data_IF_586115073423
#
_entry.id   IF_586115073423
#
_cell.length_a   1.000
_cell.length_b   1.000
_cell.length_c   1.000
_cell.angle_alpha   90.00
_cell.angle_beta   90.00
_cell.angle_gamma   90.00
#
_symmetry.space_group_name_H-M   'P 1'
#
loop_
_entity.id
_entity.type
_entity.pdbx_description
1 polymer ?
#
# COMPACT_ATOMS: atom_id res chain seq x y z
N UNK A 1 10.48 -20.91 -6.32
CA UNK A 1 10.12 -20.21 -7.19
C UNK A 1 9.08 -19.36 -7.17
N UNK A 2 9.41 -18.01 -7.61
CA UNK A 2 8.86 -17.23 -7.31
C UNK A 2 7.13 -17.16 -7.84
N UNK A 3 6.01 -17.46 -6.50
CA UNK A 3 4.52 -17.51 -7.17
C UNK A 3 4.16 -15.96 -7.79
N UNK A 4 3.26 -15.55 -8.56
CA UNK A 4 2.64 -14.45 -9.24
C UNK A 4 1.55 -14.55 -8.01
N UNK A 5 1.19 -13.09 -7.50
CA UNK A 5 -0.29 -12.82 -7.25
C UNK A 5 -1.09 -12.77 -8.02
N UNK A 6 -2.87 -12.57 -7.71
CA UNK A 6 -3.57 -12.65 -8.22
C UNK A 6 -3.61 -11.69 -9.70
N UNK A 7 -3.30 -10.76 -9.64
CA UNK A 7 -2.63 -9.91 -10.95
C UNK A 7 -1.76 -10.16 -11.58
N UNK A 8 -1.13 -11.33 -11.37
CA UNK A 8 0.13 -12.18 -12.51
C UNK A 8 1.45 -10.71 -11.41
N UNK A 9 1.53 -10.22 -11.05
CA UNK A 9 3.12 -9.39 -10.42
C UNK A 9 3.30 -10.48 -9.14
N UNK A 10 4.43 -10.60 -9.29
CA UNK A 10 5.56 -10.93 -8.10
C UNK A 10 5.66 -10.03 -6.94
N UNK A 11 5.10 -9.54 -6.07
CA UNK A 11 5.78 -8.24 -5.27
C UNK A 11 6.34 -9.58 -4.09
N UNK A 12 6.27 -10.52 -3.41
CA UNK A 12 6.56 -11.41 -2.49
C UNK A 12 7.18 -12.56 -3.03
N UNK A 13 8.10 -13.05 -2.35
CA UNK A 13 9.27 -14.41 -2.51
C UNK A 13 9.01 -14.54 -1.03
N UNK A 14 8.87 -15.89 -1.14
CA UNK A 14 9.38 -17.07 -0.45
C UNK A 14 10.98 -17.53 0.31
N UNK A 15 10.91 -17.16 1.25
CA UNK A 15 12.47 -17.50 1.82
C UNK A 15 12.76 -19.12 2.06
N UNK A 16 11.81 -19.98 3.08
CA UNK A 16 11.78 -21.10 2.83
C UNK A 16 10.51 -22.03 2.40
N UNK A 17 10.35 -22.93 1.81
CA UNK A 17 9.24 -23.37 1.03
C UNK A 17 9.25 -25.00 1.85
N UNK A 18 8.08 -25.37 2.28
CA UNK A 18 8.04 -26.78 3.13
C UNK A 18 7.51 -27.79 1.56
N UNK A 19 8.39 -29.00 1.36
CA UNK A 19 8.29 -30.17 0.66
C UNK A 19 8.37 -30.88 1.30
N UNK A 20 7.42 -31.93 1.23
CA UNK A 20 7.29 -33.41 1.93
C UNK A 20 7.98 -32.88 2.92
N UNK A 21 6.92 -32.45 4.32
CA UNK A 21 7.36 -31.56 5.69
C UNK A 21 8.63 -31.77 5.83
N UNK A 22 10.20 -31.26 5.11
CA UNK A 22 10.87 -30.85 4.73
C UNK A 22 10.95 -29.30 4.68
N UNK A 23 11.82 -28.22 5.49
CA UNK A 23 11.82 -26.91 4.86
C UNK A 23 13.33 -26.87 4.43
N UNK A 24 12.76 -26.45 2.91
CA UNK A 24 13.84 -25.53 1.93
C UNK A 24 14.02 -24.44 1.72
N UNK A 25 15.46 -23.96 2.19
CA UNK A 25 15.86 -22.30 1.81
C UNK A 25 15.60 -21.60 0.47
N UNK A 26 15.55 -20.25 0.20
CA UNK A 26 15.61 -19.78 -0.79
C UNK A 26 17.23 -20.24 -1.41
N UNK A 27 17.49 -19.85 -2.24
CA UNK A 27 18.97 -19.67 -3.10
C UNK A 27 19.30 -18.89 -2.49
N UNK A 28 18.78 -17.67 -2.52
CA UNK A 28 19.88 -16.68 -2.09
C UNK A 28 19.86 -16.47 -0.27
N UNK A 29 18.77 -16.95 0.24
CA UNK A 29 19.13 -17.30 1.75
C UNK A 29 20.43 -18.45 1.77
N UNK A 30 20.26 -19.53 1.44
CA UNK A 30 21.19 -20.59 1.44
C UNK A 30 22.49 -20.09 0.83
N UNK A 31 22.48 -18.92 -0.40
CA UNK A 31 24.21 -18.38 -0.59
C UNK A 31 24.68 -17.48 0.68
N UNK A 32 23.82 -17.16 1.49
CA UNK A 32 24.16 -16.01 1.97
C UNK A 32 24.77 -16.98 3.40
N UNK A 33 24.00 -17.68 3.73
CA UNK A 33 24.28 -18.62 4.97
C UNK A 33 26.09 -19.28 4.64
N UNK A 34 25.97 -19.71 3.17
CA UNK A 34 27.47 -20.43 2.73
C UNK A 34 28.62 -19.66 2.66
N UNK A 35 28.16 -18.62 2.64
CA UNK A 35 29.35 -16.98 2.12
C UNK A 35 30.16 -16.65 3.77
N UNK A 36 29.11 -16.97 4.70
CA UNK A 36 29.47 -16.30 6.18
C UNK A 36 29.79 -17.51 7.06
N UNK A 37 30.10 -18.60 6.35
CA UNK A 37 30.18 -19.63 7.10
C UNK A 37 29.33 -20.25 8.19
N UNK A 38 27.83 -19.63 8.04
CA UNK A 38 27.18 -19.94 9.45
C UNK A 38 26.44 -21.66 9.57
N UNK A 39 26.62 -22.49 10.68
CA UNK A 39 26.09 -23.44 10.17
C UNK A 39 24.33 -23.76 10.26
N UNK A 40 23.92 -22.67 10.53
CA UNK A 40 22.25 -22.57 10.22
C UNK A 40 21.62 -21.33 9.91
N UNK A 41 20.26 -21.21 9.49
CA UNK A 41 20.09 -20.05 9.86
C UNK A 41 18.48 -20.29 10.86
N UNK A 42 18.15 -19.20 11.55
CA UNK A 42 17.37 -19.01 12.65
C UNK A 42 15.88 -18.38 12.32
N UNK A 43 14.68 -19.29 12.54
CA UNK A 43 13.09 -18.94 12.09
C UNK A 43 12.81 -18.93 13.17
N UNK A 44 11.51 -18.29 13.40
CA UNK A 44 10.70 -18.27 14.48
C UNK A 44 9.03 -18.47 13.68
N UNK A 45 8.67 -19.99 14.36
CA UNK A 45 7.15 -20.84 14.14
C UNK A 45 6.26 -19.80 15.15
N UNK A 46 5.00 -19.12 14.59
CA UNK A 46 3.83 -19.56 15.56
C UNK A 46 2.80 -20.46 15.01
N UNK A 47 1.44 -19.74 15.58
CA UNK A 47 0.71 -20.71 15.11
C UNK A 47 -0.13 -20.22 13.92
N UNK A 48 0.33 -19.33 13.44
CA UNK A 48 0.38 -18.51 11.78
C UNK A 48 1.04 -18.85 10.90
N UNK A 49 2.13 -19.92 11.09
CA UNK A 49 3.30 -19.92 10.51
C UNK A 49 4.42 -19.49 10.94
N UNK A 50 5.50 -18.76 9.99
CA UNK A 50 7.09 -18.62 10.02
C UNK A 50 6.55 -16.68 10.43
N UNK A 51 7.04 -16.36 11.37
CA UNK A 51 7.34 -15.20 11.78
C UNK A 51 8.21 -13.67 11.16
N UNK A 52 9.64 -15.01 11.51
CA UNK A 52 10.38 -13.94 10.76
C UNK A 52 12.06 -15.54 10.46
N UNK A 53 12.56 -14.72 9.86
CA UNK A 53 13.59 -15.57 9.05
C UNK A 53 15.11 -14.30 9.30
N UNK A 54 15.93 -15.35 9.61
CA UNK A 54 17.77 -14.42 9.47
C UNK A 54 18.72 -15.50 9.66
N UNK A 55 19.85 -15.76 8.99
CA UNK A 55 20.95 -15.49 9.14
C UNK A 55 21.64 -15.16 10.38
N UNK A 56 22.46 -15.73 11.13
CA UNK A 56 22.48 -15.19 12.51
C UNK A 56 23.48 -13.84 12.85
N UNK A 57 24.56 -13.73 11.65
CA UNK A 57 25.21 -12.07 11.25
C UNK A 57 24.40 -11.07 10.45
N UNK A 58 23.29 -11.53 10.32
CA UNK A 58 22.48 -10.39 9.15
C UNK A 58 21.26 -9.81 10.09
N UNK A 59 20.61 -8.99 9.25
CA UNK A 59 19.13 -8.26 9.78
C UNK A 59 18.22 -9.24 9.72
N UNK A 60 16.95 -9.40 10.74
CA UNK A 60 15.86 -10.21 10.58
C UNK A 60 14.92 -9.89 9.90
N UNK A 61 14.35 -10.61 9.39
CA UNK A 61 13.55 -10.81 8.12
C UNK A 61 11.87 -11.03 8.42
N UNK A 62 11.12 -9.78 8.38
CA UNK A 62 9.60 -10.72 8.87
C UNK A 62 9.20 -10.90 7.87
N UNK A 63 8.78 -11.93 7.96
CA UNK A 63 7.88 -12.83 7.30
C UNK A 63 6.37 -12.79 7.13
N UNK A 64 5.23 -13.10 5.85
CA UNK A 64 4.18 -13.60 6.61
C UNK A 64 3.90 -14.94 6.75
N UNK A 65 2.87 -15.22 7.04
CA UNK A 65 2.77 -16.78 7.46
C UNK A 65 2.79 -17.90 6.86
N UNK A 66 3.16 -18.23 5.03
CA UNK A 66 3.77 -18.65 4.43
C UNK A 66 5.22 -18.49 3.89
N UNK A 67 6.07 -18.10 4.91
CA UNK A 67 7.45 -17.68 4.87
C UNK A 67 7.78 -16.70 3.84
N UNK A 68 6.96 -15.51 3.20
CA UNK A 68 7.41 -15.04 2.06
C UNK A 68 7.81 -13.21 3.15
N UNK A 69 9.11 -12.89 2.24
CA UNK A 69 8.87 -10.92 2.00
C UNK A 69 8.80 -10.56 0.90
N UNK A 70 7.96 -9.28 1.15
CA UNK A 70 8.10 -7.97 0.10
C UNK A 70 9.53 -7.62 -0.24
N UNK A 71 9.97 -7.66 -1.30
CA UNK A 71 10.86 -7.12 -1.87
C UNK A 71 11.30 -5.51 -2.13
N UNK A 72 12.38 -5.03 -1.82
CA UNK A 72 12.55 -4.06 -2.78
C UNK A 72 12.90 -4.00 -3.63
N UNK A 73 12.09 -3.86 -4.87
CA UNK A 73 12.76 -3.64 -5.93
C UNK A 73 13.26 -2.72 -7.24
N UNK A 74 13.43 -1.72 -6.26
CA UNK A 74 14.28 -0.61 -6.75
C UNK A 74 15.62 -0.42 -6.95
N UNK A 75 16.30 -1.61 -6.71
CA UNK A 75 17.66 -1.55 -6.75
C UNK A 75 18.06 -2.15 -8.52
N UNK A 76 19.25 -1.44 -8.26
CA UNK A 76 20.07 -2.07 -9.55
C UNK A 76 21.17 -2.49 -9.93
N UNK A 77 21.21 -3.52 -10.27
CA UNK A 77 22.63 -4.15 -10.03
C UNK A 77 23.64 -3.75 -11.44
N UNK A 78 24.84 -4.04 -11.10
CA UNK A 78 25.76 -4.16 -12.71
C UNK A 78 25.76 -5.21 -13.01
N UNK A 79 25.31 -5.26 -14.32
CA UNK A 79 25.52 -6.58 -15.06
C UNK A 79 26.72 -6.10 -16.35
N UNK A 80 27.38 -8.06 -16.58
CA UNK A 80 28.07 -8.19 -17.69
C UNK A 80 27.44 -9.28 -18.80
N UNK A 81 27.97 -9.43 -19.57
CA UNK A 81 28.10 -10.48 -20.43
C UNK A 81 29.07 -11.64 -20.09
N UNK A 82 28.99 -12.66 -19.83
CA UNK A 82 29.60 -13.84 -19.29
C UNK A 82 31.01 -14.23 -20.33
N UNK A 83 31.12 -13.58 -21.33
CA UNK A 83 32.57 -13.25 -22.48
C UNK A 83 33.09 -11.81 -21.91
N UNK A 84 32.87 -10.55 -21.51
CA UNK A 84 33.17 -9.31 -20.68
C UNK A 84 33.59 -9.89 -19.37
N UNK A 85 33.04 -11.03 -18.69
CA UNK A 85 33.42 -11.06 -17.00
C UNK A 85 34.96 -11.87 -17.48
N UNK A 86 34.39 -12.72 -18.63
CA UNK A 86 35.95 -13.59 -18.54
C UNK A 86 37.18 -12.87 -18.77
N UNK A 87 36.76 -11.45 -19.53
CA UNK A 87 38.31 -10.75 -19.87
C UNK A 87 38.16 -9.66 -18.87
N UNK A 88 36.96 -9.62 -18.41
CA UNK A 88 37.69 -8.43 -17.10
C UNK A 88 36.23 -8.50 -15.43
N UNK A 89 37.13 -9.92 -15.11
CA UNK A 89 36.36 -10.35 -13.87
C UNK A 89 35.87 -9.10 -13.10
N UNK A 90 35.06 -9.30 -12.03
CA UNK A 90 34.28 -7.68 -11.61
C UNK A 90 35.11 -8.63 -9.70
N UNK A 91 35.40 -7.38 -8.94
CA UNK A 91 35.73 -7.98 -7.48
C UNK A 91 34.38 -7.48 -6.82
N UNK A 92 33.42 -8.26 -6.44
CA UNK A 92 32.47 -8.24 -5.72
C UNK A 92 32.70 -9.76 -5.07
N UNK A 93 31.90 -9.31 -3.69
CA UNK A 93 31.41 -10.35 -2.65
C UNK A 93 30.56 -11.61 -3.19
N UNK A 94 29.47 -10.72 -4.44
CA UNK A 94 28.67 -12.35 -4.89
C UNK A 94 28.57 -11.82 -6.00
N UNK A 95 28.77 -12.82 -7.10
CA UNK A 95 28.54 -12.78 -8.35
C UNK A 95 27.05 -14.02 -8.93
N UNK A 96 25.98 -13.29 -9.48
CA UNK A 96 24.88 -14.57 -9.50
C UNK A 96 25.38 -14.36 -11.26
N UNK A 97 25.59 -15.26 -11.82
CA UNK A 97 25.26 -16.45 -13.32
C UNK A 97 23.68 -16.63 -13.59
N UNK A 98 22.87 -16.51 -14.59
CA UNK A 98 21.86 -16.72 -14.94
C UNK A 98 21.63 -16.72 -16.68
N UNK A 99 20.87 -17.05 -16.84
CA UNK A 99 20.80 -17.26 -18.35
C UNK A 99 19.34 -16.46 -18.98
N UNK A 100 19.55 -15.75 -20.33
CA UNK A 100 18.39 -14.64 -20.40
C UNK A 100 18.11 -15.10 -21.89
N UNK A 101 18.65 -15.65 -22.36
CA UNK A 101 17.91 -16.34 -23.81
C UNK A 101 16.39 -16.76 -23.54
N UNK A 102 15.55 -16.32 -25.03
CA UNK A 102 14.67 -16.36 -25.09
C UNK A 102 14.07 -17.86 -25.04
N UNK A 103 13.13 -18.24 -24.71
CA UNK A 103 12.71 -19.81 -24.75
C UNK A 103 13.69 -20.80 -23.65
N UNK A 104 14.13 -20.09 -23.64
CA UNK A 104 14.92 -20.96 -22.27
C UNK A 104 14.46 -20.64 -21.12
N UNK A 105 14.33 -19.41 -20.38
CA UNK A 105 13.91 -19.08 -19.63
C UNK A 105 13.02 -17.59 -19.69
N UNK A 106 11.75 -17.68 -19.11
CA UNK A 106 10.91 -16.78 -18.38
C UNK A 106 11.03 -15.79 -17.60
N UNK A 107 10.76 -14.40 -17.84
CA UNK A 107 11.29 -13.36 -16.86
C UNK A 107 10.17 -13.46 -16.43
N UNK A 108 10.15 -13.07 -15.05
CA UNK A 108 8.82 -12.77 -13.81
C UNK A 108 8.50 -11.34 -14.31
N UNK A 109 6.77 -10.97 -14.31
CA UNK A 109 6.47 -9.68 -13.67
C UNK A 109 6.57 -9.24 -12.56
N UNK A 110 7.57 -7.92 -12.12
CA UNK A 110 7.87 -7.81 -11.00
C UNK A 110 6.91 -5.93 -10.76
N UNK A 111 7.29 -5.56 -9.67
CA UNK A 111 6.50 -4.15 -9.76
C UNK A 111 7.59 -3.40 -10.22
N UNK A 112 9.13 -3.52 -11.08
CA UNK A 112 9.91 -2.91 -11.38
C UNK A 112 9.95 -3.35 -13.21
N UNK A 113 9.24 -4.31 -13.42
CA UNK A 113 8.95 -4.74 -14.67
C UNK A 113 9.48 -5.90 -14.71
N UNK A 114 9.80 -6.71 -16.25
CA UNK A 114 9.95 -7.96 -16.01
C UNK A 114 11.60 -8.37 -15.79
N UNK A 115 11.74 -9.45 -14.73
CA UNK A 115 13.38 -9.92 -14.03
C UNK A 115 13.69 -11.00 -14.37
N UNK A 116 14.66 -11.49 -14.67
CA UNK A 116 15.04 -12.59 -15.00
C UNK A 116 15.30 -13.50 -13.69
N UNK A 117 14.93 -14.86 -13.49
CA UNK A 117 15.04 -15.62 -12.32
C UNK A 117 16.28 -15.33 -11.68
N UNK A 118 17.87 -15.20 -12.07
CA UNK A 118 19.15 -14.63 -11.33
C UNK A 118 18.63 -12.77 -10.77
N UNK A 119 18.05 -12.32 -11.57
CA UNK A 119 18.01 -10.95 -10.97
C UNK A 119 17.14 -10.95 -9.93
N UNK A 120 15.60 -11.58 -9.84
CA UNK A 120 15.22 -12.04 -8.75
C UNK A 120 15.96 -12.20 -7.21
N UNK A 121 16.86 -13.47 -7.61
CA UNK A 121 17.66 -14.07 -6.81
C UNK A 121 18.85 -12.88 -5.65
N UNK A 122 19.47 -12.06 -6.93
CA UNK A 122 20.06 -10.56 -6.83
C UNK A 122 19.28 -9.90 -5.80
N UNK A 123 18.10 -9.19 -6.18
CA UNK A 123 16.80 -8.63 -5.22
C UNK A 123 17.01 -9.42 -3.84
N UNK A 124 16.27 -10.60 -3.66
CA UNK A 124 16.54 -11.81 -2.42
C UNK A 124 18.12 -10.97 -1.97
N UNK A 125 18.90 -11.15 -2.09
CA UNK A 125 20.51 -11.55 -1.29
C UNK A 125 20.67 -9.90 -0.87
N UNK A 126 20.20 -9.05 -2.06
CA UNK A 126 20.61 -7.31 -1.65
C UNK A 126 19.65 -7.07 -0.51
N UNK A 127 18.06 -7.65 0.00
CA UNK A 127 17.05 -7.53 0.72
C UNK A 127 17.69 -8.41 2.23
N UNK A 128 18.26 -9.11 1.55
CA UNK A 128 18.26 -9.88 2.80
C UNK A 128 20.03 -8.99 3.96
N UNK A 129 21.06 -8.89 2.92
CA UNK A 129 21.82 -8.25 3.27
C UNK A 129 21.83 -7.01 4.01
N UNK A 130 21.08 -5.96 3.40
CA UNK A 130 20.89 -4.64 3.88
C UNK A 130 19.66 -4.25 4.86
N UNK A 131 19.05 -5.77 4.98
CA UNK A 131 17.59 -5.48 5.88
C UNK A 131 16.44 -4.77 5.54
N UNK A 132 16.53 -4.41 3.84
CA UNK A 132 15.78 -3.33 3.41
C UNK A 132 14.27 -3.58 3.37
N UNK A 133 14.13 -5.61 2.98
CA UNK A 133 12.57 -5.55 3.15
C UNK A 133 11.30 -5.14 3.58
N UNK A 134 10.49 -4.53 2.98
CA UNK A 134 9.43 -4.16 3.19
C UNK A 134 8.26 -5.02 4.17
N UNK A 135 8.32 -4.24 5.05
CA UNK A 135 7.15 -4.85 6.34
C UNK A 135 6.04 -4.56 6.94
N UNK A 136 5.07 -5.08 7.25
CA UNK A 136 3.79 -4.58 8.20
C UNK A 136 4.25 -4.21 9.15
N UNK A 137 4.54 -3.10 10.47
CA UNK A 137 4.71 -2.75 11.60
C UNK A 137 3.54 -3.62 12.14
N UNK A 138 4.15 -4.55 13.92
CA UNK A 138 2.94 -4.79 14.20
C UNK A 138 2.10 -3.80 14.54
N UNK A 139 2.30 -2.64 14.82
CA UNK A 139 1.26 -1.35 14.77
C UNK A 139 0.37 -0.68 14.45
N UNK A 140 0.70 -1.50 13.05
CA UNK A 140 -0.15 -1.18 12.06
C UNK A 140 -1.78 -1.60 12.46
N UNK A 141 -2.02 -2.50 12.72
CA UNK A 141 -3.73 -2.65 12.97
C UNK A 141 -4.08 -1.44 13.37
N UNK A 142 -3.71 -1.08 14.84
CA UNK A 142 -3.97 -0.37 15.50
C UNK A 142 -3.86 1.19 15.52
N UNK A 143 -2.75 1.33 14.13
CA UNK A 143 -2.51 2.73 13.50
C UNK A 143 -3.77 2.98 12.65
N UNK A 144 -4.51 1.63 11.91
CA UNK A 144 -5.59 2.18 10.50
C UNK A 144 -6.81 2.17 11.68
N UNK A 145 -6.91 1.48 12.90
CA UNK A 145 -8.45 1.75 13.63
C UNK A 145 -8.40 3.36 13.95
N UNK A 146 -7.38 3.77 14.87
CA UNK A 146 -7.10 4.93 14.93
C UNK A 146 -7.68 6.09 14.01
N UNK A 147 -6.68 5.91 12.64
CA UNK A 147 -7.01 6.61 11.46
C UNK A 147 -8.02 6.72 11.30
N UNK A 148 -9.04 5.72 10.78
CA UNK A 148 -10.53 5.35 10.70
C UNK A 148 -11.11 5.88 11.22
N UNK A 149 -11.08 5.84 12.96
CA UNK A 149 -12.39 6.69 13.79
C UNK A 149 -12.09 7.95 13.90
N UNK A 150 -10.63 8.19 13.77
CA UNK A 150 -10.40 10.03 13.84
C UNK A 150 -10.90 10.70 12.32
N UNK A 151 -10.66 9.94 11.58
CA UNK A 151 -11.33 10.75 10.13
C UNK A 151 -13.22 10.13 9.84
N UNK A 152 -13.67 9.27 10.60
CA UNK A 152 -15.13 9.41 10.72
C UNK A 152 -15.59 10.60 11.76
N UNK A 153 -14.74 10.35 12.53
CA UNK A 153 -15.49 11.70 13.38
C UNK A 153 -15.53 12.98 12.63
N UNK A 154 -14.59 13.09 12.36
CA UNK A 154 -13.85 14.42 11.65
C UNK A 154 -15.13 14.55 10.44
N UNK A 155 -15.20 14.07 9.69
CA UNK A 155 -16.43 13.47 8.59
C UNK A 155 -17.71 13.95 9.30
N UNK A 156 -18.13 13.15 10.58
CA UNK A 156 -19.19 13.29 11.47
C UNK A 156 -19.65 15.01 11.65
N UNK A 157 -18.73 15.29 11.96
CA UNK A 157 -19.27 16.61 12.48
C UNK A 157 -18.43 18.08 11.41
N UNK A 158 -18.15 17.82 10.39
CA UNK A 158 -17.89 18.64 9.31
C UNK A 158 -19.16 18.28 7.83
N UNK A 159 -19.80 17.35 8.48
CA UNK A 159 -21.31 16.87 6.75
C UNK A 159 -21.83 17.89 6.60
N UNK A 160 -22.67 18.64 7.91
CA UNK A 160 -23.28 19.38 7.48
C UNK A 160 -23.50 20.85 6.50
N UNK A 161 -21.78 21.14 6.04
CA UNK A 161 -21.40 22.00 4.84
C UNK A 161 -20.69 21.63 4.02
N UNK A 162 -21.01 21.43 2.86
CA UNK A 162 -20.03 20.63 2.16
C UNK A 162 -19.04 21.44 1.35
N UNK A 163 -18.84 22.65 2.07
CA UNK A 163 -17.77 23.95 1.70
C UNK A 163 -16.66 23.59 2.69
N UNK A 164 -16.85 22.50 3.76
CA UNK A 164 -16.06 22.12 5.07
C UNK A 164 -15.80 21.21 4.77
N UNK A 165 -16.66 20.04 4.67
CA UNK A 165 -16.44 18.47 4.37
C UNK A 165 -15.65 18.85 3.28
N UNK A 166 -15.71 18.96 2.06
CA UNK A 166 -14.96 18.97 0.89
C UNK A 166 -13.33 19.21 1.24
N UNK A 167 -13.25 20.01 2.07
CA UNK A 167 -11.86 20.28 1.94
C UNK A 167 -11.24 19.30 3.20
N UNK A 168 -11.83 19.00 4.27
CA UNK A 168 -11.44 18.06 5.03
C UNK A 168 -11.42 16.58 4.66
N UNK A 169 -12.18 15.99 3.54
CA UNK A 169 -11.94 14.88 3.44
C UNK A 169 -10.85 14.73 1.97
N UNK A 170 -10.15 15.69 1.36
CA UNK A 170 -9.20 15.93 0.47
C UNK A 170 -8.31 15.69 1.37
N UNK A 171 -7.95 16.29 2.83
CA UNK A 171 -7.03 16.91 3.57
C UNK A 171 -6.42 15.37 4.30
N UNK A 172 -7.90 14.68 4.38
CA UNK A 172 -7.56 12.93 4.81
C UNK A 172 -7.13 12.04 4.18
N UNK A 173 -7.38 12.43 2.87
CA UNK A 173 -6.97 11.71 2.10
C UNK A 173 -5.36 11.91 1.38
N UNK A 174 -5.23 12.88 1.25
CA UNK A 174 -3.63 13.46 1.27
C UNK A 174 -3.29 12.73 2.26
N UNK A 175 -3.28 13.56 3.33
CA UNK A 175 -2.48 13.05 4.70
C UNK A 175 -2.26 11.65 4.26
N UNK A 176 -3.13 10.71 4.65
CA UNK A 176 -3.08 9.18 4.28
C UNK A 176 -2.02 9.06 2.88
N UNK A 177 -2.00 9.33 2.30
CA UNK A 177 -1.84 8.83 0.77
C UNK A 177 0.52 9.66 1.42
N UNK A 178 0.57 10.64 1.99
CA UNK A 178 1.20 11.14 1.88
C UNK A 178 2.07 10.31 3.93
N UNK A 179 1.38 10.30 4.34
CA UNK A 179 2.07 9.55 5.57
C UNK A 179 2.43 8.13 5.51
N UNK A 180 1.65 7.35 4.82
CA UNK A 180 2.02 6.10 3.86
C UNK A 180 3.25 6.43 2.82
N UNK A 181 3.59 6.99 1.72
CA UNK A 181 4.94 7.32 1.63
C UNK A 181 6.28 7.39 2.23
N UNK A 182 5.85 8.21 3.41
CA UNK A 182 6.98 8.54 4.76
C UNK A 182 7.05 7.46 5.27
N UNK A 183 6.15 6.20 5.20
CA UNK A 183 6.45 5.57 6.15
C UNK A 183 6.65 4.31 5.10
N UNK A 184 6.93 4.01 3.67
CA UNK A 184 7.67 3.31 2.61
C UNK A 184 8.78 3.74 2.41
N UNK A 185 9.46 4.60 3.06
CA UNK A 185 11.04 5.16 2.87
C UNK A 185 12.00 4.62 3.60
N UNK A 186 10.99 4.08 5.38
CA UNK A 186 11.85 3.31 6.48
C UNK A 186 11.41 2.26 5.78
N UNK A 187 10.97 1.30 4.42
CA UNK A 187 10.44 0.07 4.60
C UNK A 187 9.26 -0.25 5.65
N UNK A 188 8.46 0.86 5.81
CA UNK A 188 7.17 0.18 6.54
C UNK A 188 6.12 0.27 5.69
N UNK A 189 5.48 -1.22 5.64
CA UNK A 189 3.96 -0.90 4.76
C UNK A 189 3.12 -0.33 5.98
N UNK A 190 2.04 0.63 4.96
CA UNK A 190 0.56 0.64 5.60
C UNK A 190 -0.27 0.69 4.27
N UNK A 191 -1.58 0.12 4.82
CA UNK A 191 -2.42 0.10 4.29
C UNK A 191 -3.83 1.24 4.07
N UNK A 192 -3.47 2.15 3.19
CA UNK A 192 -4.60 3.27 3.36
C UNK A 192 -5.58 2.99 2.35
N UNK A 193 -5.62 2.48 1.65
CA UNK A 193 -6.26 2.13 0.17
C UNK A 193 -8.22 1.81 1.05
N UNK A 194 -8.04 1.17 2.42
CA UNK A 194 -9.28 0.22 2.89
C UNK A 194 -9.67 1.62 3.70
N UNK A 195 -8.91 2.61 4.54
CA UNK A 195 -9.09 3.73 5.05
C UNK A 195 -10.08 4.82 4.07
N UNK A 196 -9.24 4.85 2.96
CA UNK A 196 -9.84 5.87 1.72
C UNK A 196 -11.08 5.66 1.55
N UNK A 197 -11.28 4.08 0.62
CA UNK A 197 -12.35 4.25 0.16
C UNK A 197 -13.88 4.15 1.57
N UNK A 198 -13.43 3.78 2.67
CA UNK A 198 -14.22 3.74 4.25
C UNK A 198 -14.77 5.43 4.18
N UNK A 199 -13.80 6.33 4.18
CA UNK A 199 -14.03 7.93 4.66
C UNK A 199 -14.88 8.01 3.49
N UNK A 200 -14.32 7.85 1.82
CA UNK A 200 -14.98 8.58 0.47
C UNK A 200 -16.62 7.66 0.54
N UNK A 201 -17.11 6.77 1.07
CA UNK A 201 -17.96 6.23 0.75
C UNK A 201 -19.40 6.63 1.89
N UNK A 202 -18.64 6.97 3.09
CA UNK A 202 -19.61 7.83 4.42
C UNK A 202 -19.57 9.13 4.07
N UNK A 203 -18.79 9.84 3.53
CA UNK A 203 -18.91 10.96 3.54
C UNK A 203 -19.34 11.55 2.13
N UNK A 204 -19.91 10.42 1.13
CA UNK A 204 -20.77 10.42 -0.03
C UNK A 204 -21.50 10.57 0.36
N UNK A 205 -22.16 9.17 1.29
CA UNK A 205 -23.48 9.03 1.31
C UNK A 205 -24.10 9.79 2.62
N UNK A 206 -23.43 10.71 3.53
CA UNK A 206 -23.76 11.33 4.58
C UNK A 206 -23.92 13.06 3.53
N UNK A 207 -23.14 13.55 3.07
CA UNK A 207 -23.26 14.72 2.06
C UNK A 207 -24.30 14.29 0.92
N UNK A 208 -24.79 13.56 0.67
CA UNK A 208 -25.95 13.25 -0.47
C UNK A 208 -27.42 13.38 0.78
N UNK A 209 -27.33 12.83 2.15
CA UNK A 209 -27.84 12.79 2.88
C UNK A 209 -28.67 14.10 3.60
N UNK A 210 -27.41 15.04 3.43
CA UNK A 210 -27.68 16.56 3.96
C UNK A 210 -27.88 17.01 3.04
N UNK A 211 -27.78 16.89 1.76
CA UNK A 211 -28.14 17.79 0.44
C UNK A 211 -29.89 17.51 0.29
N UNK A 212 -29.89 16.29 0.19
CA UNK A 212 -31.38 16.24 0.38
C UNK A 212 -32.35 16.43 1.16
N UNK A 213 -32.03 16.84 2.49
CA UNK A 213 -32.79 17.07 3.75
C UNK A 213 -33.10 18.31 3.39
N UNK A 214 -31.69 19.29 3.23
CA UNK A 214 -32.03 20.64 3.29
C UNK A 214 -32.62 20.81 1.73
N UNK A 215 -32.99 20.36 0.76
CA UNK A 215 -33.22 20.23 -0.29
C UNK A 215 -35.13 20.70 -0.03
N UNK A 216 -35.27 19.37 0.60
CA UNK A 216 -36.65 19.00 1.22
C UNK A 216 -37.22 20.13 2.00
N UNK A 217 -36.45 20.70 2.93
CA UNK A 217 -36.59 21.79 3.98
C UNK A 217 -36.78 23.05 3.02
N UNK A 218 -36.02 23.41 1.89
CA UNK A 218 -36.71 24.39 1.30
C UNK A 218 -37.68 24.64 0.45
N UNK A 219 -38.02 23.23 -0.25
CA UNK A 219 -39.36 22.94 -0.77
C UNK A 219 -40.71 23.04 0.06
N UNK A 220 -40.17 22.47 1.37
CA UNK A 220 -41.60 22.42 2.60
C UNK A 220 -41.88 24.41 2.45
N UNK A 221 -40.76 25.01 2.85
CA UNK A 221 -40.86 26.34 2.88
C UNK A 221 -41.36 27.28 2.17
N UNK A 222 -41.26 26.94 0.83
CA UNK A 222 -41.47 27.36 -0.54
C UNK A 222 -43.14 26.73 -0.52
N UNK A 223 -43.41 25.95 -0.10
CA UNK A 223 -45.11 25.46 -0.69
C UNK A 223 -45.86 26.20 0.46
N UNK A 224 -44.96 26.46 1.85
CA UNK A 224 -45.66 27.00 3.00
C UNK A 224 -46.25 29.04 2.57
N UNK A 225 -44.81 29.12 1.88
CA UNK A 225 -45.31 30.56 1.62
C UNK A 225 -46.07 30.73 0.56
N UNK A 226 -46.12 29.79 -0.64
CA UNK A 226 -46.45 29.80 -1.31
C UNK A 226 -48.19 29.46 -1.60
N UNK A 227 -48.87 29.09 -0.26
CA UNK A 227 -50.54 29.19 0.23
C UNK A 227 -50.85 30.66 0.72
N UNK A 228 -50.21 31.48 1.28
CA UNK A 228 -50.05 32.67 2.15
C UNK A 228 -49.73 34.07 1.25
N UNK A 229 -48.96 34.26 0.26
CA UNK A 229 -48.52 34.84 -1.09
C UNK A 229 -48.48 34.53 -2.36
N UNK A 230 -49.63 35.61 -3.13
CA UNK A 230 -49.62 34.98 -4.54
C UNK A 230 -48.05 35.18 -5.02
N UNK A 231 -48.73 34.01 -6.37
CA UNK A 231 -47.20 33.84 -7.26
C UNK A 231 -46.85 35.28 -7.65
N UNK A 232 -47.60 35.97 -7.96
CA UNK A 232 -47.12 37.04 -8.55
C UNK A 232 -46.34 38.18 -7.93
N UNK A 233 -46.79 38.18 -6.25
CA UNK A 233 -46.17 39.26 -5.23
C UNK A 233 -44.66 38.10 -4.68
N UNK A 234 -44.41 36.94 -4.99
CA UNK A 234 -43.13 35.88 -4.93
C UNK A 234 -42.02 35.85 -5.58
N UNK A 235 -42.80 36.61 -7.28
CA UNK A 235 -42.02 36.83 -8.13
C UNK A 235 -41.07 38.47 -8.21
N UNK A 236 -42.13 39.48 -7.65
CA UNK A 236 -41.41 40.43 -7.77
C UNK A 236 -40.82 40.38 -6.40
N UNK A 237 -41.10 40.43 -5.73
CA UNK A 237 -39.95 39.75 -4.24
C UNK A 237 -38.67 39.02 -4.75
N UNK A 238 -38.40 38.55 -5.59
CA UNK A 238 -37.36 37.82 -5.95
C UNK A 238 -36.52 38.32 -6.84
N UNK A 239 -37.10 39.57 -7.75
CA UNK A 239 -36.73 40.60 -8.88
C UNK A 239 -36.16 41.54 -8.26
N UNK A 240 -36.70 42.13 -6.94
CA UNK A 240 -36.47 43.11 -6.07
C UNK A 240 -36.65 43.18 -4.68
N UNK A 241 -35.63 42.26 -4.08
CA UNK A 241 -35.45 42.26 -2.61
C UNK A 241 -35.37 43.61 -1.20
N UNK A 242 -35.52 44.90 -2.21
CA UNK A 242 -35.94 45.97 -1.26
C UNK A 242 -37.38 46.28 -1.19
N UNK A 243 -38.28 45.73 -1.82
CA UNK A 243 -39.64 45.55 -1.00
C UNK A 243 -39.72 45.55 0.18
N UNK A 244 -38.71 44.34 0.68
CA UNK A 244 -39.28 43.94 2.15
C UNK A 244 -38.83 45.17 3.23
N UNK A 245 -38.54 46.19 2.68
CA UNK A 245 -38.08 47.56 4.00
C UNK A 245 -40.12 47.30 4.20
N UNK A 246 -40.54 47.26 5.05
CA UNK A 246 -41.54 47.57 5.98
C UNK A 246 -41.17 49.46 6.60
N UNK A 247 -42.03 50.37 6.36
CA UNK A 247 -41.45 51.42 6.90
C UNK A 247 -41.99 51.07 8.24
#
# INVERSE_FOLDING_TARGET
TATPEIDGVTRRIPLVVNVQSKLYPAFALELLRLAVNDPSYQLKTTQEGIDWIRVPSYPLMKTDASARIFLDWNTTFYKQTGLEFLESPIDAPFVIFGVTAEGVVNPTPTPAGLKYPHEVQANILHNLINGSAPSTPTWAPAGELFALTLGLLLIAVTVSSIYISAPVIFLLIGSSIFGAWYLFQSSYLFDVTGLILIWFLVWSIESFRSFFTTYLEKMRIKQQFGTYVSPALVKKLQEDPTLLRLG
#
